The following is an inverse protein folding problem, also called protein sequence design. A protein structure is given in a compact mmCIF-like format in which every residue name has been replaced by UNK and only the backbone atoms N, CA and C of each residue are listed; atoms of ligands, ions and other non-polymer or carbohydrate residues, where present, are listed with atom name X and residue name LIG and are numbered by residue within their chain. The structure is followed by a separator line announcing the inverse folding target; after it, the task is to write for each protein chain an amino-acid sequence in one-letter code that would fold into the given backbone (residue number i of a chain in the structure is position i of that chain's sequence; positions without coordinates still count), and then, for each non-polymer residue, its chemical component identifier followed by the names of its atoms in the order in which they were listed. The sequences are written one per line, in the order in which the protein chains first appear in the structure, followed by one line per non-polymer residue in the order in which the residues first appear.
data_IF_037083414932
#
_entry.id   IF_037083414932
#
_cell.length_a   1.000
_cell.length_b   1.000
_cell.length_c   1.000
_cell.angle_alpha   90.00
_cell.angle_beta   90.00
_cell.angle_gamma   90.00
#
_symmetry.space_group_name_H-M   'P 1'
#
loop_
_entity.id
_entity.type
_entity.pdbx_description
1 polymer ?
#
# COMPACT_ATOMS: atom_id res chain seq x y z
N UNK A 1 -16.36 6.10 -14.79
CA UNK A 1 -15.72 6.27 -13.48
C UNK A 1 -15.09 4.74 -13.42
N UNK A 2 -13.30 5.35 -12.97
CA UNK A 2 -12.76 4.21 -12.43
C UNK A 2 -12.74 3.71 -11.07
N UNK A 3 -12.98 2.64 -10.38
CA UNK A 3 -13.01 2.11 -9.20
C UNK A 3 -11.87 1.25 -8.81
N UNK A 4 -10.63 1.68 -7.85
CA UNK A 4 -9.24 1.14 -7.82
C UNK A 4 -9.02 0.69 -6.51
N UNK A 5 -8.53 -0.35 -6.18
CA UNK A 5 -8.25 -0.37 -5.03
C UNK A 5 -7.05 -2.16 -5.46
N UNK A 6 -5.71 -1.69 -4.28
CA UNK A 6 -4.24 -2.52 -4.94
C UNK A 6 -4.04 -3.43 -3.65
N UNK A 7 -3.64 -4.91 -3.82
CA UNK A 7 -3.45 -4.97 -2.41
C UNK A 7 -1.82 -5.35 -2.57
N UNK A 8 -1.08 -4.69 -1.65
CA UNK A 8 0.11 -4.74 -0.78
C UNK A 8 1.01 -6.20 -0.59
N UNK A 9 1.29 -6.86 -1.95
CA UNK A 9 2.06 -7.71 -2.14
C UNK A 9 3.00 -7.68 -1.59
N UNK A 10 3.48 -6.40 -0.61
CA UNK A 10 5.09 -7.07 -0.14
C UNK A 10 4.42 -7.23 1.66
N UNK A 11 3.45 -7.03 1.93
CA UNK A 11 3.20 -7.46 3.33
C UNK A 11 1.78 -7.84 3.47
N UNK A 12 1.30 -8.83 2.32
CA UNK A 12 0.11 -9.84 1.98
C UNK A 12 0.65 -11.28 2.10
N UNK A 13 0.25 -11.81 4.28
CA UNK A 13 0.44 -13.07 4.26
C UNK A 13 -0.82 -14.14 3.55
N UNK A 14 -1.60 -13.50 3.47
CA UNK A 14 -2.56 -14.41 2.09
C UNK A 14 -3.12 -13.50 0.63
N UNK A 15 -2.44 -13.95 0.37
CA UNK A 15 -2.23 -12.71 -0.81
C UNK A 15 -3.99 -13.05 -1.78
N UNK A 16 -4.11 -14.40 -1.55
CA UNK A 16 -5.31 -15.18 -2.59
C UNK A 16 -6.23 -14.33 -2.17
N UNK A 17 -6.64 -14.37 -0.53
CA UNK A 17 -7.68 -13.80 0.05
C UNK A 17 -7.68 -12.32 0.47
N UNK A 18 -6.41 -11.55 0.45
CA UNK A 18 -6.49 -10.09 -0.01
C UNK A 18 -7.38 -9.62 -1.28
N UNK A 19 -7.19 -10.44 -2.46
CA UNK A 19 -7.75 -10.34 -3.88
C UNK A 19 -8.82 -10.61 -3.67
N UNK A 20 -9.34 -11.55 -3.51
CA UNK A 20 -11.27 -11.76 -2.66
C UNK A 20 -11.66 -10.59 -2.43
N UNK A 21 -11.08 -10.13 -1.34
CA UNK A 21 -11.71 -9.42 -0.22
C UNK A 21 -11.75 -8.13 -1.34
N UNK A 22 -10.66 -7.75 -2.00
CA UNK A 22 -10.76 -6.57 -2.57
C UNK A 22 -11.45 -6.35 -3.61
N UNK A 23 -11.57 -7.40 -4.54
CA UNK A 23 -12.95 -7.62 -5.53
C UNK A 23 -14.14 -6.73 -4.68
N UNK A 24 -14.52 -7.97 -3.72
CA UNK A 24 -15.76 -7.53 -2.90
C UNK A 24 -15.95 -6.13 -2.36
N UNK A 25 -14.82 -5.45 -2.06
CA UNK A 25 -14.43 -4.32 -1.39
C UNK A 25 -14.70 -3.22 -2.50
N UNK A 26 -14.58 -3.11 -3.96
CA UNK A 26 -14.45 -2.57 -4.73
C UNK A 26 -16.06 -2.53 -5.41
N UNK A 27 -16.79 -3.75 -5.22
CA UNK A 27 -17.89 -3.82 -6.09
C UNK A 27 -19.21 -2.94 -5.30
N UNK A 28 -18.90 -3.04 -4.18
CA UNK A 28 -19.43 -2.13 -3.01
C UNK A 28 -19.47 -0.80 -3.19
N UNK A 29 -18.16 -0.25 -3.59
CA UNK A 29 -17.79 0.77 -3.62
C UNK A 29 -18.60 1.93 -5.01
N UNK A 30 -18.94 0.50 -6.04
CA UNK A 30 -19.78 0.73 -7.12
C UNK A 30 -21.16 1.57 -6.98
N UNK A 31 -21.45 1.31 -5.38
CA UNK A 31 -22.95 1.85 -4.87
C UNK A 31 -22.58 3.56 -4.35
N UNK A 32 -21.30 3.95 -4.47
CA UNK A 32 -21.14 5.41 -4.00
C UNK A 32 -22.20 6.13 -4.93
N UNK A 33 -22.80 7.22 -3.79
CA UNK A 33 -23.85 8.47 -4.53
C UNK A 33 -22.88 8.83 -5.59
N UNK A 34 -23.20 9.40 -7.10
CA UNK A 34 -22.66 9.84 -8.11
C UNK A 34 -23.38 10.83 -8.39
N UNK A 35 -22.75 12.31 -8.77
CA UNK A 35 -23.89 13.20 -8.49
C UNK A 35 -24.58 13.23 -10.37
N UNK A 36 -23.09 13.21 -10.75
CA UNK A 36 -23.85 13.35 -12.33
C UNK A 36 -24.56 11.72 -13.11
N UNK A 37 -25.73 12.26 -13.46
CA UNK A 37 -26.51 11.22 -13.82
C UNK A 37 -25.63 10.04 -14.91
N UNK A 38 -25.34 10.77 -15.99
CA UNK A 38 -24.87 10.16 -16.87
C UNK A 38 -23.96 8.79 -16.34
N UNK A 39 -22.78 9.43 -15.52
CA UNK A 39 -21.89 8.47 -14.66
C UNK A 39 -22.35 7.86 -13.89
N UNK A 40 -23.31 7.88 -13.23
CA UNK A 40 -24.14 7.12 -11.94
C UNK A 40 -24.57 5.67 -13.05
N UNK A 41 -25.44 6.06 -14.54
CA UNK A 41 -25.76 5.21 -15.30
C UNK A 41 -25.07 4.19 -15.81
N UNK A 42 -23.89 4.64 -16.33
CA UNK A 42 -22.52 4.01 -17.01
C UNK A 42 -21.89 3.29 -15.63
N UNK A 43 -21.48 3.60 -14.44
CA UNK A 43 -20.81 2.69 -13.09
C UNK A 43 -22.49 1.68 -13.15
N UNK A 44 -23.80 1.93 -12.93
CA UNK A 44 -24.51 1.08 -12.58
C UNK A 44 -24.78 -0.47 -13.85
N UNK A 45 -24.46 -0.30 -14.98
CA UNK A 45 -24.27 -0.89 -16.16
C UNK A 45 -23.27 -1.59 -15.98
N UNK A 46 -22.04 -1.21 -16.10
CA UNK A 46 -21.38 -1.24 -16.25
C UNK A 46 -20.05 -2.27 -15.00
N UNK A 47 -20.35 -1.51 -14.15
CA UNK A 47 -20.20 -2.28 -12.58
C UNK A 47 -18.10 -2.31 -12.46
N UNK A 48 -17.62 -1.53 -13.13
CA UNK A 48 -15.81 -1.33 -13.87
C UNK A 48 -15.82 -1.41 -12.13
N UNK A 49 -14.55 -2.50 -12.34
CA UNK A 49 -13.55 -2.17 -10.99
C UNK A 49 -12.15 -2.76 -11.64
N UNK A 50 -10.82 -2.08 -11.05
CA UNK A 50 -9.70 -2.91 -10.97
C UNK A 50 -9.25 -2.69 -10.20
N UNK A 51 -9.19 -4.26 -9.52
CA UNK A 51 -8.40 -4.58 -8.58
C UNK A 51 -6.84 -5.21 -9.11
N UNK A 52 -5.68 -4.36 -8.64
CA UNK A 52 -4.16 -4.12 -8.58
C UNK A 52 -3.55 -4.62 -7.87
N UNK A 53 -1.76 -4.37 -7.65
CA UNK A 53 -1.16 -4.74 -6.59
C UNK A 53 -0.01 -3.60 -6.52
N UNK A 54 0.30 -2.85 -5.48
CA UNK A 54 1.48 -2.45 -5.00
C UNK A 54 2.22 -3.41 -4.45
N UNK A 55 4.55 -3.07 -4.07
CA UNK A 55 5.19 -3.58 -3.73
C UNK A 55 5.57 -4.51 -4.63
N UNK A 56 5.30 -4.88 -5.38
CA UNK A 56 6.02 -6.05 -6.54
C UNK A 56 7.07 -6.22 -6.56
N UNK A 57 7.91 -5.34 -6.35
CA UNK A 57 9.53 -5.09 -6.68
C UNK A 57 9.91 -6.11 -5.02
N UNK A 58 9.72 -5.78 -4.22
CA UNK A 58 9.34 -6.30 -2.44
C UNK A 58 9.22 -7.60 -2.47
N UNK A 59 8.11 -8.00 -3.43
CA UNK A 59 7.10 -9.42 -3.51
C UNK A 59 8.38 -10.27 -4.20
N UNK A 60 8.68 -9.80 -5.24
CA UNK A 60 9.59 -10.28 -5.97
C UNK A 60 11.27 -10.72 -5.01
N UNK A 61 11.67 -9.79 -4.56
CA UNK A 61 12.80 -9.74 -3.51
C UNK A 61 12.23 -10.93 -2.36
N UNK A 62 11.62 -10.88 -1.65
CA UNK A 62 10.86 -11.88 -0.70
C UNK A 62 11.49 -13.15 -1.57
N UNK A 63 10.67 -13.41 -2.67
CA UNK A 63 10.36 -14.93 -3.16
C UNK A 63 11.90 -15.08 -4.12
N UNK A 64 13.20 -14.32 -3.82
CA UNK A 64 14.58 -14.38 -4.67
C UNK A 64 14.45 -14.19 -6.10
N UNK A 65 13.48 -13.26 -6.27
CA UNK A 65 13.71 -13.55 -7.70
C UNK A 65 14.05 -11.68 -8.32
N UNK A 66 15.10 -11.90 -9.13
CA UNK A 66 15.58 -10.70 -9.58
C UNK A 66 14.49 -10.02 -10.24
N UNK A 67 14.21 -8.62 -10.37
CA UNK A 67 13.56 -7.88 -10.96
C UNK A 67 13.36 -8.30 -12.60
N UNK A 68 14.93 -7.99 -12.91
CA UNK A 68 15.32 -8.70 -14.69
C UNK A 68 14.50 -9.41 -15.01
N UNK A 69 14.68 -10.75 -13.98
CA UNK A 69 14.11 -12.17 -14.37
C UNK A 69 12.73 -12.51 -14.47
N UNK A 70 11.54 -11.33 -13.78
CA UNK A 70 10.60 -11.87 -13.37
C UNK A 70 9.34 -11.99 -14.39
N UNK A 71 9.66 -11.34 -15.71
CA UNK A 71 8.76 -11.33 -16.99
C UNK A 71 9.09 -12.79 -17.69
N UNK A 72 10.36 -13.64 -17.52
CA UNK A 72 10.77 -14.72 -17.82
C UNK A 72 10.36 -16.09 -16.43
N UNK A 73 10.08 -15.95 -15.20
CA UNK A 73 9.66 -16.40 -14.31
C UNK A 73 8.78 -17.18 -14.74
N UNK A 74 8.31 -18.38 -15.06
CA UNK A 74 7.23 -18.93 -15.46
C UNK A 74 6.06 -18.98 -13.66
N UNK A 75 6.87 -19.46 -12.23
CA UNK A 75 6.46 -19.36 -11.22
C UNK A 75 5.46 -17.78 -11.16
N UNK A 76 6.35 -16.77 -11.24
CA UNK A 76 5.43 -14.89 -11.43
C UNK A 76 4.65 -14.79 -11.73
N UNK A 77 4.65 -15.48 -13.53
CA UNK A 77 3.06 -15.66 -14.20
C UNK A 77 2.20 -16.37 -13.71
N UNK A 78 2.44 -17.57 -13.10
CA UNK A 78 1.77 -18.68 -12.88
C UNK A 78 0.72 -18.10 -11.19
N UNK A 79 1.04 -16.99 -10.50
CA UNK A 79 0.82 -16.42 -9.74
C UNK A 79 0.01 -15.18 -9.80
N UNK A 80 0.88 -14.72 -10.77
CA UNK A 80 -0.40 -13.53 -11.41
C UNK A 80 -1.62 -14.05 -12.05
N UNK A 81 -1.10 -15.00 -12.74
CA UNK A 81 -2.47 -15.05 -13.44
C UNK A 81 -3.45 -16.24 -12.36
N UNK A 82 -3.07 -16.79 -11.53
CA UNK A 82 -3.93 -16.92 -10.31
C UNK A 82 -4.69 -16.22 -9.53
N UNK A 83 -4.10 -14.92 -9.32
CA UNK A 83 -4.25 -13.81 -8.94
C UNK A 83 -5.81 -12.80 -9.74
N UNK A 84 -5.70 -12.83 -10.97
CA UNK A 84 -5.91 -12.48 -11.69
C UNK A 84 -7.62 -13.10 -11.87
N UNK A 85 -7.67 -14.82 -11.82
CA UNK A 85 -8.31 -15.39 -11.72
C UNK A 85 -9.67 -15.76 -10.75
N UNK A 86 -8.35 -15.62 -9.29
CA UNK A 86 -9.32 -15.46 -8.15
C UNK A 86 -10.52 -14.14 -7.93
N UNK A 87 -9.48 -13.13 -8.72
CA UNK A 87 -10.83 -11.56 -8.63
C UNK A 87 -11.51 -12.06 -9.31
N UNK A 88 -11.88 -12.50 -10.74
CA UNK A 88 -12.62 -12.42 -11.49
C UNK A 88 -13.72 -13.50 -11.14
N UNK A 89 -13.24 -14.74 -10.87
CA UNK A 89 -14.27 -15.59 -10.23
C UNK A 89 -14.82 -14.95 -8.91
N UNK A 90 -14.83 -14.75 -8.25
CA UNK A 90 -15.06 -13.89 -6.83
C UNK A 90 -15.77 -12.64 -7.15
N UNK A 91 -15.17 -11.60 -8.02
CA UNK A 91 -16.38 -10.40 -8.66
C UNK A 91 -17.70 -11.07 -9.25
N UNK A 92 -17.54 -12.30 -10.01
CA UNK A 92 -18.65 -12.64 -10.36
C UNK A 92 -19.70 -13.86 -9.66
N UNK A 93 -19.11 -14.18 -8.81
CA UNK A 93 -19.96 -14.82 -7.48
C UNK A 93 -20.30 -14.03 -6.70
N UNK A 94 -19.81 -12.78 -6.15
CA UNK A 94 -20.22 -11.41 -5.64
C UNK A 94 -21.42 -11.08 -6.47
N UNK A 95 -21.28 -10.45 -7.07
CA UNK A 95 -21.94 -9.64 -8.20
C UNK A 95 -23.43 -10.95 -8.49
N UNK A 96 -23.21 -11.72 -8.30
CA UNK A 96 -24.27 -12.46 -8.27
C UNK A 96 -25.38 -12.48 -7.06
N UNK A 97 -24.39 -12.83 -6.03
CA UNK A 97 -25.25 -12.81 -4.61
C UNK A 97 -26.15 -11.48 -4.08
N UNK A 98 -25.50 -10.15 -4.64
CA UNK A 98 -25.92 -9.00 -4.76
C UNK A 98 -26.99 -8.86 -6.46
N UNK A 99 -27.35 -9.66 -6.62
CA UNK A 99 -27.89 -9.07 -8.23
C UNK A 99 -27.85 -8.26 -8.78
N UNK A 100 -26.41 -8.18 -9.24
CA UNK A 100 -25.94 -6.74 -9.67
C UNK A 100 -25.08 -7.46 -11.27
N UNK A 101 -25.03 -6.29 -11.88
CA UNK A 101 -24.66 -6.99 -13.62
C UNK A 101 -23.03 -7.43 -12.91
N UNK A 102 -22.20 -8.42 -14.01
CA UNK A 102 -21.08 -8.70 -13.89
C UNK A 102 -20.33 -7.85 -14.10
N UNK A 103 -19.38 -7.41 -13.56
CA UNK A 103 -18.19 -5.83 -13.71
C UNK A 103 -17.45 -6.34 -14.87
N UNK A 104 -17.82 -5.37 -16.18
CA UNK A 104 -17.34 -5.49 -17.30
C UNK A 104 -15.63 -5.87 -17.27
N UNK A 105 -14.78 -5.19 -16.46
CA UNK A 105 -13.57 -5.34 -16.14
C UNK A 105 -13.28 -5.25 -14.84
N UNK A 106 -12.05 -5.91 -14.51
CA UNK A 106 -11.86 -6.75 -12.74
C UNK A 106 -10.68 -6.17 -12.27
N UNK A 107 -9.40 -6.51 -13.28
CA UNK A 107 -8.16 -6.40 -12.65
C UNK A 107 -7.02 -5.53 -13.55
N UNK A 108 -6.34 -4.91 -13.04
CA UNK A 108 -5.73 -3.63 -13.64
C UNK A 108 -4.57 -3.61 -13.04
N UNK A 109 -2.96 -2.60 -13.34
CA UNK A 109 -1.86 -2.48 -13.30
C UNK A 109 -1.89 -1.03 -13.27
N UNK A 110 -1.86 -0.35 -11.80
CA UNK A 110 -1.97 1.33 -12.10
C UNK A 110 -0.69 1.82 -10.88
N UNK A 111 0.10 2.58 -11.55
CA UNK A 111 0.81 3.45 -10.38
C UNK A 111 0.09 3.67 -9.94
N UNK A 112 0.76 3.36 -8.35
CA UNK A 112 0.35 3.61 -6.80
C UNK A 112 0.84 4.82 -5.80
N UNK A 113 1.29 5.62 -6.96
CA UNK A 113 2.46 6.92 -6.11
C UNK A 113 2.30 7.82 -5.02
N UNK A 114 0.71 7.69 -4.49
CA UNK A 114 0.33 8.31 -3.75
C UNK A 114 0.23 7.09 -1.93
N UNK A 115 -0.59 6.13 -2.69
CA UNK A 115 -1.05 4.99 -1.33
C UNK A 115 0.47 4.12 -1.37
N UNK A 116 1.43 4.45 -1.95
CA UNK A 116 2.48 3.20 -1.62
C UNK A 116 3.30 3.86 -0.61
N UNK A 117 3.18 5.46 -0.89
CA UNK A 117 4.22 6.10 0.11
C UNK A 117 3.70 5.80 2.03
N UNK A 118 2.54 5.49 2.15
CA UNK A 118 1.73 5.10 3.03
C UNK A 118 2.50 3.93 3.94
N UNK A 119 2.87 2.72 3.20
CA UNK A 119 3.87 1.89 3.70
C UNK A 119 5.04 1.63 3.28
N UNK A 120 5.61 3.00 2.61
CA UNK A 120 6.86 2.88 2.00
C UNK A 120 6.92 1.91 1.09
N UNK A 121 6.65 1.34 0.39
CA UNK A 121 6.80 -0.15 -0.81
C UNK A 121 6.84 0.97 -2.47
N UNK A 122 7.07 -0.16 -2.92
CA UNK A 122 7.30 0.49 -4.88
C UNK A 122 5.95 0.35 -5.41
N UNK A 123 5.63 1.27 -6.17
CA UNK A 123 4.60 1.81 -6.81
C UNK A 123 4.61 0.45 -7.65
N UNK A 124 3.11 0.00 -7.70
CA UNK A 124 2.54 -0.57 -8.64
C UNK A 124 4.13 -2.02 -9.21
N UNK A 125 4.10 -1.69 -10.12
CA UNK A 125 5.09 -3.05 -10.73
C UNK A 125 6.41 -2.28 -10.59
N UNK A 126 6.51 -0.94 -10.46
CA UNK A 126 8.05 -0.04 -10.92
C UNK A 126 9.06 -0.86 -9.69
N UNK A 127 9.91 -0.75 -10.07
CA UNK A 127 11.25 -1.47 -9.45
C UNK A 127 11.92 -0.44 -8.73
N UNK A 128 12.17 -0.47 -7.40
CA UNK A 128 12.92 0.38 -6.73
C UNK A 128 13.49 1.36 -7.13
N UNK A 129 13.73 2.57 -7.01
CA UNK A 129 14.39 3.56 -7.44
C UNK A 129 15.94 3.68 -6.76
N UNK A 130 15.95 4.13 -5.10
CA UNK A 130 17.21 4.28 -4.93
C UNK A 130 16.77 3.38 -3.40
N UNK A 131 18.06 2.77 -2.62
CA UNK A 131 17.86 2.58 -1.31
C UNK A 131 17.75 3.52 -0.12
N UNK A 132 18.28 4.38 -0.41
CA UNK A 132 18.36 5.53 0.15
C UNK A 132 17.92 6.95 -0.79
N UNK A 133 17.11 7.83 -0.48
CA UNK A 133 17.12 8.74 -1.15
C UNK A 133 16.14 10.36 0.04
N UNK A 134 16.32 11.37 -0.44
CA UNK A 134 16.14 12.36 -0.08
C UNK A 134 14.96 12.50 -0.53
N UNK A 135 13.45 12.47 0.37
CA UNK A 135 11.88 12.94 -0.40
C UNK A 135 11.73 14.74 0.23
N UNK A 136 12.06 15.14 -0.91
CA UNK A 136 11.00 17.03 -0.96
C UNK A 136 9.59 17.02 -0.56
N UNK A 137 9.43 17.36 0.33
CA UNK A 137 7.68 17.73 0.20
C UNK A 137 7.37 18.71 0.41
N UNK A 138 6.26 19.59 -0.56
CA UNK A 138 6.29 21.20 -0.62
C UNK A 138 4.91 21.65 0.64
N UNK A 139 4.76 22.01 0.84
CA UNK A 139 3.92 22.79 2.37
C UNK A 139 3.34 24.31 1.69
N UNK A 140 2.42 24.22 2.19
CA UNK A 140 2.12 25.69 2.12
C UNK A 140 2.31 26.34 3.48
N UNK A 141 2.86 27.46 3.25
CA UNK A 141 3.31 28.23 4.61
C UNK A 141 2.37 28.39 5.79
N UNK A 142 0.70 28.52 5.36
CA UNK A 142 0.07 28.55 6.01
C UNK A 142 -0.75 27.59 6.12
N UNK A 143 -0.40 26.58 5.76
CA UNK A 143 -0.74 24.68 6.19
C UNK A 143 -0.65 24.53 7.63
N UNK A 144 -1.27 24.07 8.79
CA UNK A 144 -1.07 23.72 10.41
C UNK A 144 0.00 22.90 10.80
N UNK A 145 -0.23 21.68 9.13
CA UNK A 145 0.88 20.36 9.45
C UNK A 145 2.22 20.56 8.70
N UNK A 146 2.45 22.26 8.64
CA UNK A 146 4.06 22.40 8.29
C UNK A 146 4.46 23.01 9.90
N UNK A 147 4.08 23.26 10.63
CA UNK A 147 4.03 24.03 11.70
C UNK A 147 4.20 22.92 12.83
N UNK A 148 3.72 21.43 12.53
CA UNK A 148 3.50 20.28 13.19
C UNK A 148 4.63 19.26 12.58
N UNK A 149 5.40 19.50 11.84
CA UNK A 149 6.45 19.08 10.98
C UNK A 149 7.25 19.57 11.81
N UNK A 150 7.98 21.08 11.93
CA UNK A 150 8.72 21.89 12.04
C UNK A 150 8.87 21.68 13.86
N UNK A 151 7.81 21.57 14.81
CA UNK A 151 7.50 21.08 15.80
C UNK A 151 8.45 19.73 16.58
N UNK A 152 8.02 18.99 15.63
CA UNK A 152 8.57 17.75 15.60
C UNK A 152 10.12 17.60 15.24
N UNK A 153 10.84 18.11 14.38
CA UNK A 153 12.14 18.17 13.99
C UNK A 153 12.61 16.47 13.17
N UNK A 154 11.56 16.14 12.91
CA UNK A 154 11.82 14.43 12.16
C UNK A 154 12.00 14.86 10.91
N UNK A 155 12.98 16.14 10.72
CA UNK A 155 13.80 16.28 8.99
C UNK A 155 14.74 16.59 8.61
N UNK A 156 15.47 16.43 8.02
CA UNK A 156 17.42 16.75 7.41
C UNK A 156 17.01 18.10 7.21
N UNK A 157 16.32 18.71 6.20
CA UNK A 157 16.36 20.39 5.99
C UNK A 157 15.27 21.11 6.00
N UNK A 158 15.13 22.27 6.08
CA UNK A 158 13.56 22.84 5.36
C UNK A 158 14.29 23.96 4.68
N UNK A 159 14.16 24.23 3.69
CA UNK A 159 14.32 25.66 3.03
C UNK A 159 13.71 25.84 2.30
N UNK A 160 13.07 27.48 2.17
CA UNK A 160 12.17 28.01 1.13
C UNK A 160 11.97 27.46 -0.12
N UNK A 161 10.74 27.58 -1.01
CA UNK A 161 10.32 26.74 -2.20
C UNK A 161 11.18 28.02 -3.37
N UNK A 162 12.07 27.64 -4.53
CA UNK A 162 12.80 28.46 -5.30
C UNK A 162 11.66 28.98 -5.90
N UNK A 163 10.72 28.20 -6.50
CA UNK A 163 9.69 28.14 -7.43
C UNK A 163 8.27 28.41 -7.46
N UNK A 164 7.84 28.39 -6.23
CA UNK A 164 6.45 28.85 -5.50
C UNK A 164 6.98 29.70 -4.10
N UNK A 165 6.12 31.09 -4.57
CA UNK A 165 5.68 31.49 -3.27
C UNK A 165 4.86 31.00 -2.66
N UNK A 166 5.68 31.39 -1.29
CA UNK A 166 4.66 30.97 0.06
C UNK A 166 4.49 29.45 0.31
N UNK A 167 5.45 28.51 -0.23
CA UNK A 167 5.51 27.37 -0.11
C UNK A 167 7.34 27.19 1.01
N UNK A 168 6.77 26.14 1.52
CA UNK A 168 8.34 25.43 2.17
C UNK A 168 8.76 24.15 1.74
N UNK A 169 9.66 24.15 1.73
CA UNK A 169 10.04 22.45 1.34
C UNK A 169 11.19 21.77 2.37
N UNK A 170 10.06 20.39 2.99
CA UNK A 170 10.64 20.36 3.90
C UNK A 170 11.67 18.67 3.21
N UNK A 171 12.64 18.46 3.80
CA UNK A 171 13.38 17.60 2.76
C UNK A 171 13.46 16.26 3.81
N UNK A 172 13.01 15.23 3.51
CA UNK A 172 13.04 13.65 4.73
C UNK A 172 14.39 12.50 4.37
N UNK A 173 14.96 12.11 5.35
CA UNK A 173 16.33 11.42 4.80
C UNK A 173 15.19 10.01 4.73
N UNK A 174 14.64 9.29 3.57
CA UNK A 174 14.05 8.46 3.21
C UNK A 174 15.17 6.65 2.88
N UNK A 175 14.58 5.48 4.02
CA UNK A 175 15.36 4.28 3.58
C UNK A 175 14.11 3.27 3.12
N UNK A 176 14.62 2.39 2.08
CA UNK A 176 13.02 1.66 1.69
C UNK A 176 13.42 0.15 2.17
N UNK A 177 12.33 -0.24 2.74
CA UNK A 177 11.86 -1.11 3.50
C UNK A 177 12.58 -2.81 2.95
N UNK A 178 12.84 -2.66 1.50
CA UNK A 178 13.63 -3.71 1.58
C UNK A 178 15.17 -3.73 1.76
N UNK A 179 15.65 -2.54 1.84
CA UNK A 179 17.11 -2.54 2.54
C UNK A 179 16.50 -3.09 4.21
N UNK A 180 15.60 -2.49 4.69
CA UNK A 180 15.21 -3.10 6.07
C UNK A 180 15.19 -4.92 6.16
N UNK A 181 14.73 -5.49 5.08
CA UNK A 181 14.33 -6.78 5.06
C UNK A 181 16.21 -7.46 4.80
N UNK A 182 16.85 -7.16 4.25
CA UNK A 182 17.86 -7.92 3.74
C UNK A 182 19.20 -7.48 5.17
N UNK A 183 18.72 -6.19 5.89
CA UNK A 183 19.36 -5.79 7.16
C UNK A 183 19.17 -6.96 8.16
N UNK A 184 18.11 -7.13 8.44
CA UNK A 184 17.44 -7.81 9.48
C UNK A 184 17.65 -9.29 9.33
N UNK A 185 18.51 -9.82 8.16
CA UNK A 185 18.60 -11.76 7.84
C UNK A 185 16.95 -12.12 7.53
N UNK A 186 16.38 -11.28 6.37
CA UNK A 186 15.49 -12.49 5.58
C UNK A 186 16.25 -13.32 5.08
N UNK A 187 17.04 -14.32 5.63
CA UNK A 187 17.73 -15.81 5.60
C UNK A 187 17.01 -16.54 4.98
N UNK A 188 16.27 -16.79 4.42
CA UNK A 188 15.77 -18.05 4.02
C UNK A 188 16.43 -19.23 2.40
N UNK A 189 17.06 -18.37 1.99
CA UNK A 189 18.23 -19.51 1.09
C UNK A 189 19.52 -18.37 0.52
N UNK A 190 20.68 -19.07 1.01
CA UNK A 190 22.10 -18.16 0.84
C UNK A 190 22.15 -17.65 -0.61
N UNK A 191 22.80 -16.12 -0.62
CA UNK A 191 23.45 -16.23 -1.60
C UNK A 191 23.39 -16.13 -3.21
N UNK A 192 22.85 -15.17 -3.99
CA UNK A 192 23.35 -14.68 -5.37
C UNK A 192 22.64 -13.17 -5.04
N UNK A 193 23.78 -12.64 -5.57
CA UNK A 193 24.64 -11.17 -5.46
C UNK A 193 23.08 -10.58 -5.91
N UNK A 194 22.45 -9.71 -5.14
CA UNK A 194 21.72 -8.75 -5.65
C UNK A 194 22.75 -7.69 -5.82
N UNK A 195 23.41 -7.40 -7.54
CA UNK A 195 23.34 -6.09 -8.43
C UNK A 195 22.76 -5.22 -7.47
N UNK A 196 23.03 -4.82 -6.58
CA UNK A 196 22.55 -3.36 -6.18
C UNK A 196 24.02 -2.92 -6.97
N UNK A 197 23.36 -2.15 -8.52
CA UNK A 197 24.24 -1.58 -9.09
C UNK A 197 25.68 -1.05 -8.97
N UNK A 198 26.86 -1.26 -8.66
CA UNK A 198 28.55 -1.01 -8.64
C UNK A 198 28.29 0.24 -8.88
N UNK A 199 28.06 1.12 -8.02
CA UNK A 199 27.75 2.43 -7.74
C UNK A 199 29.11 2.98 -6.85
N UNK A 200 29.83 2.38 -6.10
CA UNK A 200 30.75 2.29 -5.15
C UNK A 200 31.78 1.72 -5.38
N UNK A 201 32.58 1.31 -6.82
CA UNK A 201 34.12 1.52 -7.18
C UNK A 201 34.37 2.43 -8.55
N UNK A 202 34.72 3.40 -8.12
CA UNK A 202 35.71 4.15 -8.61
C UNK A 202 35.05 5.58 -8.56
N UNK A 203 35.86 6.51 -7.61
CA UNK A 203 35.86 7.79 -7.03
C UNK A 203 34.78 7.63 -5.71
N UNK A 204 35.44 7.47 -4.59
CA UNK A 204 35.83 8.64 -3.26
C UNK A 204 36.35 7.97 -2.08
N UNK A 205 37.11 8.56 -1.95
CA UNK A 205 38.15 7.49 -0.68
C UNK A 205 37.59 7.55 0.57
N UNK A 206 38.11 6.63 1.04
CA UNK A 206 37.54 6.32 2.44
C UNK A 206 37.59 7.87 3.65
N UNK A 207 35.78 8.15 3.92
CA UNK A 207 35.71 8.87 5.09
C UNK A 207 34.13 8.00 5.56
N UNK A 208 34.27 6.92 6.29
CA UNK A 208 33.19 6.34 7.12
C UNK A 208 32.48 7.69 8.28
N UNK A 209 33.15 8.48 8.28
CA UNK A 209 32.88 9.80 9.72
C UNK A 209 31.92 10.86 9.36
N UNK A 210 31.58 10.78 8.03
CA UNK A 210 30.59 12.37 7.69
C UNK A 210 29.14 11.71 7.91
N UNK A 211 28.66 11.06 7.93
CA UNK A 211 26.98 10.73 8.61
C UNK A 211 27.10 11.33 10.01
N UNK A 212 25.94 12.11 9.88
CA UNK A 212 25.47 13.13 11.26
C UNK A 212 24.25 11.28 11.98
N UNK A 213 24.60 11.47 13.16
CA UNK A 213 23.29 10.67 13.65
C UNK A 213 22.23 11.19 13.87
N UNK A 214 21.53 10.91 12.33
CA UNK A 214 20.31 11.37 12.43
C UNK A 214 19.64 10.12 13.01
N UNK A 215 18.68 10.69 13.73
CA UNK A 215 17.49 9.39 14.21
C UNK A 215 16.79 9.40 12.60
N UNK A 216 16.75 7.69 12.49
CA UNK A 216 16.39 7.19 11.87
C UNK A 216 14.96 7.28 12.24
N UNK A 217 13.80 7.52 11.65
CA UNK A 217 12.14 6.97 11.72
C UNK A 217 12.33 5.15 11.60
N UNK A 218 12.08 4.28 12.67
CA UNK A 218 11.88 3.29 12.09
C UNK A 218 10.45 3.05 12.04
N UNK A 219 9.83 2.19 10.51
CA UNK A 219 8.85 1.47 9.90
C UNK A 219 8.77 0.83 11.45
N UNK A 220 7.68 1.09 12.25
CA UNK A 220 6.83 0.66 13.47
C UNK A 220 5.95 -0.29 13.38
N UNK A 221 6.28 -1.56 12.84
CA UNK A 221 5.61 -2.74 12.45
C UNK A 221 4.63 -2.85 14.12
N UNK A 222 3.52 -2.16 14.39
CA UNK A 222 2.33 -2.80 15.22
C UNK A 222 2.16 -4.08 14.56
N UNK A 223 2.24 -4.67 15.34
CA UNK A 223 2.14 -6.48 15.68
C UNK A 223 0.95 -6.29 16.01
N UNK A 224 -0.21 -6.36 15.56
CA UNK A 224 -1.35 -6.40 15.91
C UNK A 224 -1.58 -7.12 16.71
N UNK A 225 -1.68 -7.65 18.13
CA UNK A 225 -2.21 -8.96 18.82
C UNK A 225 -3.44 -9.46 18.29
N UNK A 226 -3.40 -10.86 18.26
CA UNK A 226 -3.96 -11.51 17.75
C UNK A 226 -5.04 -11.65 18.85
N UNK A 227 -6.32 -10.67 18.81
CA UNK A 227 -7.37 -10.65 19.59
C UNK A 227 -8.31 -11.86 19.02
N UNK A 228 -8.65 -13.05 19.66
CA UNK A 228 -8.99 -14.23 19.66
C UNK A 228 -10.68 -13.49 19.48
N UNK A 229 -11.50 -13.50 17.85
CA UNK A 229 -12.38 -13.51 17.57
C UNK A 229 -13.31 -14.65 18.21
N UNK A 230 -14.00 -14.80 19.50
CA UNK A 230 -14.81 -15.36 20.11
C UNK A 230 -16.22 -15.28 19.34
N UNK A 231 -16.64 -16.19 18.51
CA UNK A 231 -17.98 -17.00 17.90
C UNK A 231 -18.53 -16.56 19.00
N UNK A 232 -19.37 -15.59 19.06
CA UNK A 232 -20.75 -15.47 19.76
C UNK A 232 -22.04 -16.03 18.90
N UNK A 233 -21.99 -17.11 18.09
CA UNK A 233 -22.90 -17.85 17.88
C UNK A 233 -24.51 -18.09 18.42
N UNK A 234 -24.89 -17.40 19.23
CA UNK A 234 -26.45 -17.40 20.19
C UNK A 234 -27.79 -16.96 20.38
N UNK A 235 -28.68 -17.20 20.19
CA UNK A 235 -30.15 -16.69 19.34
C UNK A 235 -30.13 -16.34 20.91
N UNK A 236 -31.11 -15.49 21.07
CA UNK A 236 -32.56 -15.14 21.75
C UNK A 236 -32.95 -14.23 23.16
N UNK A 237 -33.48 -13.28 23.11
CA UNK A 237 -34.16 -12.65 24.11
C UNK A 237 -33.46 -10.91 24.09
N UNK A 238 -34.14 -10.15 23.90
CA UNK A 238 -34.33 -8.83 24.39
C UNK A 238 -35.03 -8.89 25.94
N UNK A 239 -34.70 -8.10 27.15
CA UNK A 239 -35.57 -7.16 27.65
C UNK A 239 -36.22 -6.32 27.30
N UNK A 240 -37.56 -6.28 28.06
CA UNK A 240 -38.67 -4.92 28.15
C UNK A 240 -38.18 -3.54 28.46
N UNK A 241 -38.58 -2.64 28.02
CA UNK A 241 -38.74 -1.56 28.88
C UNK A 241 -39.92 -1.41 29.66
N UNK A 242 -39.13 -0.86 31.04
CA UNK A 242 -40.08 -0.69 32.36
C UNK A 242 -39.76 0.57 33.11
N UNK A 243 -40.92 1.50 32.58
CA UNK A 243 -41.35 2.58 33.09
C UNK A 243 -41.80 2.12 35.13
N UNK A 244 -40.80 3.01 35.87
CA UNK A 244 -41.49 3.75 37.27
C UNK A 244 -40.44 3.61 38.15
N UNK A 245 -40.73 5.25 38.34
CA UNK A 245 -40.70 5.88 39.76
C UNK A 245 -40.34 5.31 41.14
N UNK A 246 -39.33 5.29 42.24
CA UNK A 246 -39.77 6.80 43.10
C UNK A 246 -38.61 6.10 44.16
N UNK A 247 -38.00 7.22 44.90
CA UNK A 247 -37.25 7.51 46.14
C UNK A 247 -36.01 6.84 46.35
N UNK A 248 -35.21 7.50 46.63
CA UNK A 248 -34.80 8.62 47.84
C UNK A 248 -33.42 9.81 46.91
#
# INVERSE_FOLDING_TARGET
MCCLGHVNLAFAEDPVECFRLMARFLLRATFAELPDPLTRENVQRNRRIGVGFLGFHEWLVQNGIRYSEASSSAWVARQLRKFREVVREEARRYAHQMRIPEPIKRTTVAPTGTINNIPGVTSGIQPLYAPFYIRRVRYSNSDEELQRVLARGDYLSVEPDVYAANTTVVSYACRDVTVDGLATGLNRHDSHTIHATNWHSSHTGSDRSAFPSVAWIPYQRKRGNRETWQDNSGCGHKPQVDDNSNNI
#
